data_IF_948121383033
#
_entry.id   IF_948121383033
#
_cell.length_a   1.000
_cell.length_b   1.000
_cell.length_c   1.000
_cell.angle_alpha   90.00
_cell.angle_beta   90.00
_cell.angle_gamma   90.00
#
_symmetry.space_group_name_H-M   'P 1'
#
loop_
_entity.id
_entity.type
_entity.pdbx_description
1 polymer ?
#
# COMPACT_ATOMS: atom_id res chain seq x y z
N UNK A 1 -4.18 -14.55 -7.43
CA UNK A 1 -4.93 -14.01 -8.39
C UNK A 1 -5.80 -14.80 -9.19
N UNK A 2 -7.18 -14.31 -9.42
CA UNK A 2 -8.14 -14.90 -9.78
C UNK A 2 -8.13 -14.69 -11.53
N UNK A 3 -7.18 -13.56 -11.78
CA UNK A 3 -7.05 -12.22 -13.36
C UNK A 3 -6.25 -13.15 -14.16
N UNK A 4 -5.10 -13.94 -14.12
CA UNK A 4 -4.16 -14.21 -14.27
C UNK A 4 -3.42 -14.45 -15.99
N UNK A 5 -5.02 -15.36 -16.07
CA UNK A 5 -5.44 -16.00 -17.40
C UNK A 5 -5.68 -14.85 -18.61
N UNK A 6 -6.33 -13.69 -17.94
CA UNK A 6 -7.09 -12.57 -18.21
C UNK A 6 -6.19 -11.30 -18.88
N UNK A 7 -4.98 -11.31 -17.62
CA UNK A 7 -3.42 -10.75 -17.74
C UNK A 7 -3.00 -11.65 -18.92
N UNK A 8 -2.37 -12.57 -19.25
CA UNK A 8 -1.94 -13.26 -20.12
C UNK A 8 -2.37 -12.72 -21.60
N UNK A 9 -4.31 -12.78 -21.72
CA UNK A 9 -4.57 -12.74 -22.90
C UNK A 9 -4.06 -11.14 -23.28
N UNK A 10 -4.40 -10.03 -22.35
CA UNK A 10 -4.34 -9.01 -22.88
C UNK A 10 -2.53 -8.42 -22.68
N UNK A 11 -1.56 -9.19 -22.87
CA UNK A 11 -0.29 -9.54 -22.60
C UNK A 11 0.23 -10.00 -23.98
N UNK A 12 -0.81 -10.89 -24.64
CA UNK A 12 -0.35 -11.62 -25.55
C UNK A 12 -1.22 -11.01 -26.71
N UNK A 13 -0.41 -9.82 -27.49
CA UNK A 13 -0.78 -9.10 -28.37
C UNK A 13 -1.04 -10.28 -29.79
N UNK A 14 0.03 -10.70 -30.10
CA UNK A 14 0.19 -11.44 -31.08
C UNK A 14 -0.59 -12.98 -31.27
N UNK A 15 -1.34 -13.37 -30.09
CA UNK A 15 -2.28 -14.63 -30.01
C UNK A 15 -0.69 -15.81 -30.54
N UNK A 16 0.41 -15.47 -30.01
CA UNK A 16 1.08 -16.89 -30.16
C UNK A 16 1.00 -17.99 -29.31
N UNK A 17 0.42 -17.81 -27.83
CA UNK A 17 0.13 -18.80 -26.49
C UNK A 17 1.33 -18.42 -26.15
N UNK A 18 2.82 -17.44 -26.03
CA UNK A 18 3.54 -17.71 -25.48
C UNK A 18 3.85 -15.69 -25.09
N UNK A 19 4.51 -15.52 -24.29
CA UNK A 19 4.66 -14.26 -23.50
C UNK A 19 6.09 -14.06 -23.87
N UNK A 20 6.40 -12.76 -24.68
CA UNK A 20 7.81 -12.14 -24.73
C UNK A 20 8.05 -11.56 -23.93
N UNK A 21 9.40 -11.15 -23.35
CA UNK A 21 9.79 -9.76 -22.23
C UNK A 21 9.11 -8.62 -22.55
N UNK A 22 9.16 -8.00 -24.25
CA UNK A 22 8.63 -7.00 -24.53
C UNK A 22 7.09 -6.74 -24.37
N UNK A 23 6.69 -7.82 -24.24
CA UNK A 23 4.77 -7.78 -24.38
C UNK A 23 4.56 -7.39 -22.99
N UNK A 24 5.35 -8.38 -21.76
CA UNK A 24 5.26 -8.13 -20.64
C UNK A 24 5.55 -6.80 -20.09
N UNK A 25 6.58 -6.40 -20.70
CA UNK A 25 6.85 -4.89 -20.33
C UNK A 25 5.97 -4.02 -20.67
N UNK A 26 5.36 -3.90 -21.60
CA UNK A 26 4.04 -3.20 -22.51
C UNK A 26 2.68 -3.34 -21.38
N UNK A 27 2.20 -4.59 -20.90
CA UNK A 27 1.58 -4.25 -20.02
C UNK A 27 1.54 -4.06 -18.26
N UNK A 28 3.41 -4.15 -18.21
CA UNK A 28 3.69 -4.02 -16.82
C UNK A 28 3.09 -3.16 -15.99
N UNK A 29 3.41 -1.80 -16.62
CA UNK A 29 2.70 -0.42 -15.93
C UNK A 29 1.75 -0.11 -15.50
N UNK A 30 0.99 -0.76 -16.28
CA UNK A 30 -0.52 -1.17 -16.10
C UNK A 30 -0.88 -2.43 -14.81
N UNK A 31 -0.16 -3.80 -15.00
CA UNK A 31 -0.30 -4.65 -13.53
C UNK A 31 0.41 -3.41 -12.53
N UNK A 32 1.58 -2.95 -12.58
CA UNK A 32 1.97 -2.39 -11.50
C UNK A 32 0.62 -1.35 -10.62
N UNK A 33 0.33 -1.22 -11.27
CA UNK A 33 -0.61 0.24 -10.95
C UNK A 33 -2.03 -0.99 -10.41
N UNK A 34 -2.18 -2.11 -10.65
CA UNK A 34 -3.71 -2.52 -10.34
C UNK A 34 -2.81 -3.41 -9.35
N UNK A 35 -2.31 -4.07 -9.26
CA UNK A 35 -1.19 -4.90 -8.25
C UNK A 35 -0.07 -4.37 -7.76
N UNK A 36 -0.61 -3.65 -6.83
CA UNK A 36 1.07 -3.28 -6.06
C UNK A 36 1.92 -4.20 -5.09
N UNK A 37 1.39 -5.26 -5.59
CA UNK A 37 2.43 -6.57 -4.63
C UNK A 37 3.37 -6.98 -5.06
N UNK A 38 2.94 -6.71 -6.88
CA UNK A 38 4.40 -7.32 -7.63
C UNK A 38 5.58 -6.09 -7.53
N UNK A 39 5.34 -4.94 -7.58
CA UNK A 39 6.17 -4.06 -7.23
C UNK A 39 6.95 -4.13 -5.75
N UNK A 40 6.30 -4.73 -4.75
CA UNK A 40 6.60 -4.71 -3.71
C UNK A 40 7.59 -6.01 -3.70
N UNK A 41 7.15 -7.43 -3.87
CA UNK A 41 7.65 -8.62 -4.34
C UNK A 41 9.23 -8.64 -5.21
N UNK A 42 9.07 -7.56 -5.70
CA UNK A 42 10.50 -7.42 -6.64
C UNK A 42 11.46 -6.96 -5.49
N UNK A 43 11.55 -5.44 -5.38
CA UNK A 43 11.69 -4.67 -4.28
C UNK A 43 12.47 -5.65 -3.47
N UNK A 44 11.53 -6.03 -2.66
CA UNK A 44 12.05 -7.05 -1.23
C UNK A 44 12.60 -8.48 -1.56
N UNK A 45 13.15 -8.74 -3.33
CA UNK A 45 13.90 -10.05 -3.67
C UNK A 45 15.50 -8.93 -4.58
N UNK A 46 15.15 -7.95 -4.36
CA UNK A 46 16.22 -7.22 -5.40
C UNK A 46 16.26 -7.95 -6.48
N UNK A 47 14.86 -7.65 -7.40
CA UNK A 47 14.80 -7.78 -8.61
C UNK A 47 14.84 -7.07 -9.59
N UNK A 48 15.64 -6.29 -10.95
CA UNK A 48 15.29 -5.34 -11.46
C UNK A 48 14.29 -5.30 -12.53
N UNK A 49 13.67 -6.09 -12.56
CA UNK A 49 12.15 -6.35 -13.13
C UNK A 49 12.05 -7.67 -13.65
N UNK A 50 10.86 -8.05 -14.41
CA UNK A 50 9.99 -8.75 -14.13
C UNK A 50 10.75 -10.34 -15.27
N UNK A 51 11.96 -9.74 -16.10
CA UNK A 51 12.64 -10.69 -16.49
C UNK A 51 13.23 -11.27 -15.68
N UNK A 52 13.19 -11.22 -14.35
CA UNK A 52 14.19 -11.73 -13.03
C UNK A 52 13.47 -12.73 -12.75
N UNK A 53 12.13 -12.36 -12.80
CA UNK A 53 10.74 -13.25 -12.22
C UNK A 53 10.55 -14.29 -13.24
N UNK A 54 10.61 -14.56 -14.34
CA UNK A 54 10.46 -15.08 -15.16
C UNK A 54 11.98 -15.87 -15.40
N UNK A 55 12.85 -15.78 -15.70
CA UNK A 55 14.01 -16.81 -14.69
C UNK A 55 14.06 -17.31 -13.75
N UNK A 56 13.55 -16.96 -12.54
CA UNK A 56 13.31 -17.77 -11.96
C UNK A 56 12.13 -18.75 -11.84
N UNK A 57 11.37 -18.79 -12.57
CA UNK A 57 10.48 -19.39 -13.28
C UNK A 57 10.95 -20.60 -13.66
N UNK A 58 11.52 -20.33 -15.07
CA UNK A 58 12.21 -21.06 -15.62
C UNK A 58 13.06 -21.98 -15.20
N UNK A 59 14.27 -21.79 -14.04
CA UNK A 59 15.20 -22.05 -13.78
C UNK A 59 16.33 -21.50 -14.78
N UNK A 60 17.52 -22.02 -14.02
CA UNK A 60 19.12 -21.64 -14.75
C UNK A 60 19.55 -22.22 -15.98
N UNK A 61 18.10 -22.80 -16.74
CA UNK A 61 18.89 -23.23 -17.76
C UNK A 61 17.89 -22.54 -19.30
N UNK A 62 18.86 -21.93 -19.89
CA UNK A 62 18.63 -21.20 -21.23
C UNK A 62 18.52 -20.42 -21.26
N UNK A 63 19.35 -19.68 -22.38
CA UNK A 63 19.63 -17.93 -22.58
C UNK A 63 18.80 -17.50 -23.83
N UNK A 64 18.33 -18.43 -24.33
CA UNK A 64 17.47 -17.78 -25.82
C UNK A 64 16.28 -18.14 -25.70
N UNK A 65 15.47 -17.15 -25.69
CA UNK A 65 14.17 -16.42 -26.20
C UNK A 65 13.11 -16.43 -24.91
N UNK A 66 13.43 -15.55 -24.30
CA UNK A 66 12.44 -15.90 -22.34
C UNK A 66 11.00 -15.49 -22.84
N UNK A 67 10.88 -16.69 -23.61
CA UNK A 67 9.14 -17.62 -23.88
C UNK A 67 8.57 -17.95 -22.51
N UNK A 68 7.65 -17.33 -21.79
CA UNK A 68 6.74 -17.70 -20.74
C UNK A 68 4.82 -18.33 -21.41
N UNK A 69 5.47 -19.56 -20.95
CA UNK A 69 3.93 -20.49 -20.95
C UNK A 69 2.93 -20.19 -20.30
N UNK A 70 1.68 -20.29 -20.39
CA UNK A 70 0.51 -19.92 -19.40
C UNK A 70 0.54 -20.00 -18.35
N UNK A 71 1.00 -21.42 -18.04
CA UNK A 71 1.70 -22.26 -16.63
C UNK A 71 2.27 -21.59 -15.93
N UNK A 72 3.85 -21.54 -16.96
CA UNK A 72 4.80 -20.71 -15.66
C UNK A 72 4.71 -19.30 -15.57
N UNK A 73 4.05 -18.62 -16.52
CA UNK A 73 3.35 -16.96 -16.02
C UNK A 73 2.48 -17.21 -14.75
N UNK A 74 1.52 -18.36 -14.72
CA UNK A 74 0.79 -18.48 -13.59
C UNK A 74 1.51 -18.99 -12.35
N UNK A 75 2.57 -19.64 -12.31
CA UNK A 75 3.52 -19.83 -11.49
C UNK A 75 4.51 -18.81 -11.07
N UNK A 76 4.53 -18.15 -11.75
CA UNK A 76 5.62 -16.98 -11.44
C UNK A 76 4.36 -15.73 -10.17
N UNK A 77 3.10 -15.71 -11.00
CA UNK A 77 2.61 -14.60 -10.22
C UNK A 77 2.34 -14.94 -9.37
N UNK A 78 1.65 -16.59 -8.74
CA UNK A 78 1.42 -17.15 -8.21
C UNK A 78 2.17 -17.00 -6.90
N UNK A 79 3.19 -17.66 -7.21
CA UNK A 79 4.44 -17.05 -5.76
C UNK A 79 4.24 -15.28 -5.32
N UNK A 80 4.08 -14.54 -6.28
CA UNK A 80 4.28 -13.48 -5.86
C UNK A 80 2.65 -12.85 -5.00
N UNK A 81 1.65 -13.53 -5.24
CA UNK A 81 0.41 -13.69 -4.96
C UNK A 81 0.57 -13.95 -3.77
N UNK A 82 1.34 -15.63 -3.00
CA UNK A 82 1.41 -15.62 -2.13
C UNK A 82 2.15 -14.79 -0.27
N UNK A 83 2.53 -13.64 -1.06
CA UNK A 83 3.16 -12.94 -0.50
C UNK A 83 2.41 -11.69 -0.11
N UNK A 84 1.37 -11.49 -0.92
CA UNK A 84 0.37 -10.37 -0.23
C UNK A 84 -0.16 -10.41 1.33
N UNK A 85 0.26 -9.33 1.55
CA UNK A 85 -0.12 -9.18 3.12
C UNK A 85 -1.30 -8.17 3.17
N UNK A 86 -2.61 -8.06 3.89
CA UNK A 86 -3.40 -7.34 4.36
C UNK A 86 -2.68 -5.71 5.02
N UNK A 87 -2.88 -4.75 4.29
CA UNK A 87 -2.96 -3.52 5.17
C UNK A 87 -3.24 -3.44 6.75
N UNK A 88 -2.18 -3.10 7.84
CA UNK A 88 -2.39 -3.46 8.74
C UNK A 88 -3.76 -2.66 9.74
N UNK A 89 -4.36 -3.33 10.64
CA UNK A 89 -5.92 -3.05 11.25
C UNK A 89 -5.25 -1.58 12.03
N UNK A 90 -4.92 -0.66 11.48
CA UNK A 90 -4.94 0.45 12.50
C UNK A 90 -5.82 1.95 11.88
N UNK A 91 -6.00 2.36 12.50
CA UNK A 91 -7.05 3.43 12.96
C UNK A 91 -6.05 4.62 11.85
N UNK A 92 -4.74 4.56 11.20
CA UNK A 92 -4.63 5.29 10.15
C UNK A 92 -4.91 5.25 8.97
N UNK A 93 -5.08 3.38 8.85
CA UNK A 93 -5.48 2.72 7.46
C UNK A 93 -6.93 2.99 7.18
N UNK A 94 -7.30 3.13 8.29
CA UNK A 94 -8.90 3.42 7.79
C UNK A 94 -9.47 4.42 7.72
N UNK A 95 -8.62 5.60 8.68
CA UNK A 95 -8.78 7.20 8.15
C UNK A 95 -8.71 7.44 6.47
N UNK A 96 -7.47 6.87 5.92
CA UNK A 96 -6.98 7.29 4.90
C UNK A 96 -7.90 6.46 4.06
N UNK A 97 -8.64 5.59 4.10
CA UNK A 97 -9.23 4.41 3.17
C UNK A 97 -10.58 5.00 3.19
N UNK A 98 -11.24 5.77 4.36
CA UNK A 98 -12.47 6.54 4.55
C UNK A 98 -12.06 7.78 3.68
N UNK A 99 -11.46 8.80 3.66
CA UNK A 99 -11.00 9.76 2.74
C UNK A 99 -10.67 9.36 1.23
N UNK A 100 -10.07 8.58 0.70
CA UNK A 100 -9.92 7.75 -0.15
C UNK A 100 -11.55 7.64 -0.90
N UNK A 101 -12.49 6.81 -0.05
CA UNK A 101 -13.47 6.69 -0.67
C UNK A 101 -14.27 7.33 -0.67
N UNK A 102 -14.55 8.34 0.02
CA UNK A 102 -15.73 10.05 0.17
C UNK A 102 -14.45 10.45 -1.08
N UNK A 103 -13.90 10.22 -1.67
CA UNK A 103 -13.49 10.99 -2.89
C UNK A 103 -13.74 10.68 -3.44
N UNK A 104 -13.59 9.43 -4.06
CA UNK A 104 -14.30 8.50 -5.13
C UNK A 104 -15.33 8.52 -5.40
N UNK A 105 -16.28 8.66 -4.52
CA UNK A 105 -17.95 9.03 -4.50
C UNK A 105 -18.29 10.56 -4.76
N UNK A 106 -17.16 11.36 -4.37
CA UNK A 106 -18.03 13.04 -4.57
C UNK A 106 -17.74 12.99 -6.24
N UNK A 107 -16.43 12.38 -6.54
CA UNK A 107 -15.92 12.47 -8.37
C UNK A 107 -16.67 11.56 -8.94
N UNK A 108 -17.69 10.80 -8.49
CA UNK A 108 -18.35 9.79 -9.19
C UNK A 108 -18.71 9.74 -10.44
N UNK A 109 -19.02 11.12 -10.96
CA UNK A 109 -19.80 11.47 -12.58
C UNK A 109 -18.32 11.74 -13.18
N UNK A 110 -17.51 12.83 -12.34
CA UNK A 110 -16.75 13.13 -13.27
C UNK A 110 -15.51 11.94 -14.12
N UNK A 111 -15.19 10.92 -13.39
CA UNK A 111 -15.06 9.94 -13.24
C UNK A 111 -15.61 8.65 -13.84
N UNK A 112 -16.58 8.86 -14.72
CA UNK A 112 -17.54 8.03 -15.46
C UNK A 112 -16.80 8.72 -16.55
N UNK A 113 -17.29 9.98 -16.81
CA UNK A 113 -17.12 10.65 -18.26
C UNK A 113 -15.18 10.56 -18.76
N UNK A 114 -14.19 10.93 -17.50
CA UNK A 114 -12.79 10.73 -17.77
C UNK A 114 -12.54 9.69 -16.84
N UNK A 115 -12.36 8.30 -17.19
CA UNK A 115 -11.58 7.34 -15.97
C UNK A 115 -10.33 7.60 -16.07
N UNK A 116 -9.62 7.67 -14.59
CA UNK A 116 -7.90 7.87 -13.91
C UNK A 116 -7.87 6.78 -13.93
N UNK A 117 -8.05 6.13 -13.82
CA UNK A 117 -7.84 4.38 -13.29
C UNK A 117 -7.09 3.74 -14.69
N UNK A 118 -6.33 2.20 -14.33
CA UNK A 118 -5.59 1.34 -15.39
C UNK A 118 -6.81 0.93 -15.90
N UNK A 119 -6.25 0.20 -17.09
CA UNK A 119 -7.11 -0.78 -17.97
C UNK A 119 -7.93 -1.72 -17.19
N UNK A 120 -9.29 -1.98 -17.13
CA UNK A 120 -9.59 -3.03 -16.66
C UNK A 120 -9.67 -4.65 -17.55
N UNK A 121 -8.44 -5.52 -17.29
CA UNK A 121 -8.37 -6.51 -17.09
C UNK A 121 -9.59 -7.60 -17.97
N UNK A 122 -10.59 -6.91 -17.07
CA UNK A 122 -11.67 -8.05 -17.41
C UNK A 122 -12.63 -7.49 -18.00
N UNK A 123 -12.99 -7.58 -19.40
CA UNK A 123 -14.61 -6.25 -20.22
C UNK A 123 -13.46 -5.06 -20.63
N UNK A 124 -13.96 -4.50 -21.46
CA UNK A 124 -13.65 -3.30 -22.12
C UNK A 124 -13.38 -1.69 -21.18
N UNK A 125 -13.06 -0.89 -21.58
CA UNK A 125 -12.33 0.11 -20.96
C UNK A 125 -11.05 0.41 -20.03
N UNK A 126 -11.78 1.50 -18.93
CA UNK A 126 -10.42 1.81 -17.59
C UNK A 126 -11.51 1.66 -16.72
N UNK A 127 -10.56 1.81 -15.70
CA UNK A 127 -11.10 1.78 -14.21
C UNK A 127 -11.30 2.83 -13.99
N UNK A 128 -12.59 3.52 -13.34
CA UNK A 128 -13.08 5.04 -12.54
C UNK A 128 -12.14 5.72 -12.15
N UNK A 129 -11.56 4.96 -11.18
CA UNK A 129 -10.20 5.79 -9.98
C UNK A 129 -9.01 4.85 -10.27
N UNK A 130 -8.00 5.23 -10.13
CA UNK A 130 -6.61 4.57 -9.34
C UNK A 130 -7.16 3.55 -8.15
N UNK A 131 -6.24 2.82 -7.91
CA UNK A 131 -6.37 2.09 -6.66
C UNK A 131 -5.48 2.59 -5.69
N UNK A 132 -6.06 2.31 -4.23
CA UNK A 132 -6.04 2.93 -3.09
C UNK A 132 -4.27 2.40 -2.79
N UNK A 133 -3.79 3.86 -2.37
CA UNK A 133 -2.15 3.15 -2.18
C UNK A 133 -2.17 4.01 -0.55
N UNK A 134 -2.15 2.87 0.15
CA UNK A 134 -1.23 3.41 1.71
C UNK A 134 -0.17 4.25 2.37
N UNK A 135 0.12 5.23 2.53
CA UNK A 135 0.94 5.59 2.92
C UNK A 135 1.38 5.63 4.37
N UNK A 136 2.53 5.13 4.49
CA UNK A 136 2.61 5.34 6.41
C UNK A 136 3.67 6.36 6.68
N UNK A 137 2.39 6.92 8.03
CA UNK A 137 3.35 8.44 8.65
C UNK A 137 3.73 8.35 9.86
N UNK A 138 4.57 6.74 9.94
CA UNK A 138 4.92 6.33 11.33
C UNK A 138 4.50 5.83 12.03
N UNK A 139 4.91 5.68 13.37
CA UNK A 139 4.32 4.94 14.54
C UNK A 139 4.86 5.86 15.85
N UNK A 140 3.60 5.65 16.58
CA UNK A 140 3.99 6.29 18.09
C UNK A 140 3.89 5.20 19.29
N UNK A 141 4.77 5.01 20.12
CA UNK A 141 4.11 4.14 21.35
C UNK A 141 4.97 4.90 22.74
N UNK A 142 4.10 5.17 23.42
CA UNK A 142 4.74 6.05 24.54
C UNK A 142 5.01 4.60 25.58
N UNK A 143 6.34 4.46 26.33
CA UNK A 143 6.90 3.59 26.94
C UNK A 143 6.48 3.67 28.75
N UNK A 144 5.41 4.72 28.94
CA UNK A 144 5.52 5.10 30.60
C UNK A 144 6.70 6.06 30.76
N UNK A 145 7.10 6.63 32.15
CA UNK A 145 8.12 8.26 32.90
C UNK A 145 8.35 8.99 31.46
N UNK A 146 7.21 9.67 31.26
CA UNK A 146 7.11 10.48 30.26
C UNK A 146 8.35 10.48 28.79
N UNK A 147 8.38 9.33 28.30
CA UNK A 147 8.87 8.96 27.39
C UNK A 147 7.73 8.11 26.17
N UNK A 148 8.00 8.33 25.17
CA UNK A 148 7.79 7.88 23.52
C UNK A 148 8.96 7.78 23.02
N UNK A 149 8.57 6.36 22.12
CA UNK A 149 9.26 5.97 21.08
C UNK A 149 8.95 6.11 19.53
N UNK A 150 9.38 7.09 18.39
CA UNK A 150 8.78 7.10 17.62
C UNK A 150 9.89 6.75 16.28
N UNK A 151 8.71 5.93 15.40
CA UNK A 151 9.40 5.94 13.82
C UNK A 151 8.72 6.30 12.97
N UNK A 152 9.26 7.38 12.24
CA UNK A 152 8.79 7.76 11.59
C UNK A 152 9.25 7.33 9.76
N UNK A 153 8.76 7.66 8.68
CA UNK A 153 8.74 6.90 7.79
C UNK A 153 10.45 7.58 7.07
N UNK A 154 11.25 6.57 6.73
CA UNK A 154 12.44 7.38 6.83
C UNK A 154 13.42 7.31 7.36
N UNK A 155 13.14 7.47 8.83
CA UNK A 155 13.60 7.99 10.15
C UNK A 155 14.08 6.83 10.73
N UNK A 156 15.31 7.11 12.10
CA UNK A 156 15.88 6.46 12.83
C UNK A 156 14.55 6.10 14.21
N UNK A 157 14.69 4.89 14.91
CA UNK A 157 14.13 4.96 16.14
C UNK A 157 14.52 6.60 17.11
N UNK A 158 13.34 6.91 17.73
CA UNK A 158 13.58 8.36 18.05
C UNK A 158 13.45 8.09 20.02
N UNK A 159 13.38 7.82 20.46
CA UNK A 159 12.96 8.19 22.04
C UNK A 159 13.51 8.47 23.20
N UNK A 160 12.46 9.27 23.44
CA UNK A 160 12.69 10.26 24.71
C UNK A 160 11.94 11.15 25.39
N UNK A 161 11.97 12.07 25.76
CA UNK A 161 10.96 13.43 26.32
C UNK A 161 10.83 14.20 25.04
N UNK A 162 12.15 14.62 24.42
CA UNK A 162 11.41 15.74 22.97
C UNK A 162 10.19 14.63 22.27
N UNK A 163 10.12 13.06 22.33
CA UNK A 163 9.39 12.73 20.84
C UNK A 163 8.09 12.48 21.87
N UNK A 164 8.18 12.33 23.26
CA UNK A 164 6.83 12.69 23.75
C UNK A 164 6.07 13.84 23.63
N UNK A 165 7.01 15.04 23.73
CA UNK A 165 6.52 16.44 23.37
C UNK A 165 5.80 16.34 21.82
N UNK A 166 6.55 15.90 20.75
CA UNK A 166 5.79 15.35 19.26
C UNK A 166 4.87 14.97 19.33
N UNK A 167 4.85 13.30 20.35
CA UNK A 167 3.65 12.78 20.49
C UNK A 167 2.11 13.38 20.54
N UNK A 168 2.53 14.56 22.03
CA UNK A 168 1.30 15.38 22.51
C UNK A 168 0.87 16.24 21.46
N UNK A 169 1.62 17.21 20.34
CA UNK A 169 1.21 17.80 19.21
C UNK A 169 0.72 17.14 18.19
N UNK A 170 1.06 15.82 18.07
CA UNK A 170 0.63 15.21 16.51
C UNK A 170 -0.90 14.77 16.85
N UNK A 171 -0.95 14.00 18.35
CA UNK A 171 -2.49 13.68 18.86
C UNK A 171 -3.23 14.85 19.37
N UNK A 172 -2.76 15.96 19.49
CA UNK A 172 -3.75 16.86 19.89
C UNK A 172 -4.29 17.33 18.38
N UNK A 173 -3.61 17.44 17.70
CA UNK A 173 -3.80 17.86 16.29
C UNK A 173 -4.98 17.00 15.27
N UNK A 174 -4.35 15.40 15.44
CA UNK A 174 -5.16 14.27 14.80
C UNK A 174 -7.15 14.27 15.41
N UNK A 175 -6.99 15.00 16.63
CA UNK A 175 -8.27 15.13 17.17
C UNK A 175 -10.00 15.58 15.99
N UNK A 176 -10.66 15.02 15.80
CA UNK A 176 -11.62 15.35 14.60
C UNK A 176 -12.40 16.78 14.92
N UNK A 177 -12.74 17.20 16.41
CA UNK A 177 -13.17 18.37 16.76
C UNK A 177 -12.16 19.13 17.62
N UNK A 178 -12.57 20.35 17.72
CA UNK A 178 -11.95 21.47 18.55
C UNK A 178 -12.31 21.30 20.20
N UNK A 179 -13.46 20.77 20.44
CA UNK A 179 -13.92 20.25 21.73
C UNK A 179 -13.20 19.57 21.90
N UNK A 180 -12.93 18.42 21.53
CA UNK A 180 -12.46 16.92 22.16
C UNK A 180 -10.69 17.21 21.80
N UNK A 181 -10.01 18.46 21.05
CA UNK A 181 -8.80 18.84 21.49
C UNK A 181 -9.08 19.50 22.39
N UNK A 182 -9.78 20.31 22.58
CA UNK A 182 -9.79 21.75 23.78
C UNK A 182 -9.76 20.50 25.39
N UNK A 183 -10.55 19.65 25.71
CA UNK A 183 -10.43 18.59 26.54
C UNK A 183 -9.31 17.83 26.60
N UNK A 184 -8.75 17.23 25.82
CA UNK A 184 -7.61 16.19 25.54
C UNK A 184 -6.66 17.21 25.88
N UNK A 185 -6.30 18.22 25.63
CA UNK A 185 -5.20 19.40 26.25
C UNK A 185 -5.21 19.84 27.42
N UNK A 186 -6.85 19.82 28.00
CA UNK A 186 -6.55 20.27 29.04
C UNK A 186 -6.25 19.28 30.55
N UNK A 187 -7.21 18.33 29.88
CA UNK A 187 -6.58 17.00 30.69
C UNK A 187 -5.57 16.28 31.19
N UNK A 188 -3.90 16.96 29.71
CA UNK A 188 -3.03 16.52 29.76
C UNK A 188 -2.83 18.12 31.05
N UNK A 189 -3.01 18.88 31.05
CA UNK A 189 -2.42 20.18 31.66
C UNK A 189 -2.27 20.00 32.89
N UNK A 190 -4.29 19.63 33.45
CA UNK A 190 -4.44 19.15 34.98
C UNK A 190 -3.69 17.86 35.37
N UNK A 191 -3.41 16.85 34.34
CA UNK A 191 -2.42 15.47 34.92
C UNK A 191 -1.02 16.10 35.02
N UNK A 192 -0.76 17.40 34.47
CA UNK A 192 0.77 17.82 35.38
C UNK A 192 0.82 18.52 36.11
N UNK A 193 0.10 19.14 36.54
CA UNK A 193 -0.34 20.31 37.61
C UNK A 193 -0.63 19.37 38.75
N UNK A 194 -2.04 18.59 38.67
CA UNK A 194 -2.10 17.90 39.96
C UNK A 194 -1.91 16.67 40.04
N UNK A 195 -1.01 15.86 39.08
CA UNK A 195 -1.44 14.52 38.97
C UNK A 195 -2.66 13.82 38.32
N UNK A 196 -2.54 12.31 38.33
CA UNK A 196 -4.05 11.83 37.48
C UNK A 196 -4.48 11.63 38.56
N UNK A 197 -6.26 12.16 38.46
CA UNK A 197 -7.04 11.73 39.60
C UNK A 197 -7.06 10.10 39.25
N UNK A 198 -7.23 9.54 40.75
CA UNK A 198 -7.45 8.43 40.99
C UNK A 198 -9.17 7.87 41.82
N UNK A 199 -10.36 8.74 41.49
CA UNK A 199 -11.31 8.89 42.19
C UNK A 199 -12.08 7.84 42.11
N UNK A 200 -11.67 6.78 41.00
CA UNK A 200 -12.01 5.38 40.40
C UNK A 200 -11.10 4.43 39.89
N UNK A 201 -10.37 4.20 40.40
CA UNK A 201 -9.75 2.73 41.02
C UNK A 201 -10.10 2.32 42.50
#
# INVERSE_FOLDING_TARGET
>A
MDDISEIFRVADKDNSGTLTVKEIQDVLDDIYVRYPQVELYLKSRQMNGIADLVRTAKGDAEKESVELNIEEFKKALSLVDSQVKNLPATAQVASQQGQYLARCFNKMKDAEENPEGPIRIRGEGRHRFRPFRYRHLGQFAPLGGEQTAAQLPGDWISIGHSTQWLWYSVYATKQISWRTRALVISDWSRRFIFGRDSSCI
#
